data_IF_018251450068
#
_entry.id   IF_018251450068
#
_cell.length_a   1.000
_cell.length_b   1.000
_cell.length_c   1.000
_cell.angle_alpha   90.00
_cell.angle_beta   90.00
_cell.angle_gamma   90.00
#
_symmetry.space_group_name_H-M   'P 1'
#
loop_
_entity.id
_entity.type
_entity.pdbx_description
1 polymer ?
#
# COMPACT_ATOMS: atom_id res chain seq x y z
N UNK A 1 -3.97 1.79 13.46
CA UNK A 1 -4.16 1.38 12.44
C UNK A 1 -5.34 2.78 11.92
N UNK A 2 -4.88 2.77 10.68
CA UNK A 2 -6.28 4.28 9.78
C UNK A 2 -5.75 3.77 8.27
N UNK A 3 -6.97 3.10 7.38
CA UNK A 3 -6.39 3.25 6.25
C UNK A 3 -6.85 4.77 5.49
N UNK A 4 -5.77 4.96 4.81
CA UNK A 4 -5.79 6.13 3.95
C UNK A 4 -6.24 5.87 2.51
N UNK A 5 -7.14 7.31 2.01
CA UNK A 5 -7.47 6.80 1.18
C UNK A 5 -6.78 7.81 -0.27
N UNK A 6 -6.83 7.54 -1.62
CA UNK A 6 -5.95 8.23 -2.75
C UNK A 6 -4.70 9.03 -2.33
N UNK A 7 -3.83 8.27 -1.55
CA UNK A 7 -2.62 8.39 -1.08
C UNK A 7 -1.44 8.59 -2.31
N UNK A 8 -0.49 9.33 -2.57
CA UNK A 8 0.56 9.55 -3.39
C UNK A 8 1.71 8.02 -2.90
N UNK A 9 1.85 7.45 -3.86
CA UNK A 9 2.69 6.35 -3.87
C UNK A 9 4.37 7.07 -4.13
N UNK A 10 4.61 8.04 -4.34
CA UNK A 10 5.87 8.61 -4.53
C UNK A 10 6.91 8.53 -3.51
N UNK A 11 6.81 8.84 -2.41
CA UNK A 11 7.39 8.64 -1.25
C UNK A 11 7.86 7.46 -0.79
N UNK A 12 6.52 6.37 -1.26
CA UNK A 12 7.20 4.85 -0.90
C UNK A 12 7.97 4.04 -2.17
N UNK A 13 8.28 4.37 -3.43
CA UNK A 13 9.40 3.87 -3.91
C UNK A 13 10.04 4.44 -4.71
N UNK A 14 11.50 3.92 -4.65
CA UNK A 14 12.83 4.29 -4.79
C UNK A 14 12.83 5.43 -5.67
N UNK A 15 12.39 4.73 -6.95
CA UNK A 15 11.44 5.43 -8.48
C UNK A 15 11.69 6.99 -8.08
N UNK A 16 10.74 6.98 -7.22
CA UNK A 16 10.08 8.85 -7.25
C UNK A 16 8.84 8.93 -7.85
N UNK A 17 7.68 7.72 -8.36
CA UNK A 17 6.87 7.91 -9.51
C UNK A 17 5.65 8.48 -8.53
N UNK A 18 5.26 9.16 -8.92
CA UNK A 18 3.74 9.51 -8.15
C UNK A 18 2.79 9.15 -8.87
N UNK A 19 2.18 7.83 -8.01
CA UNK A 19 1.03 7.25 -8.60
C UNK A 19 0.21 7.13 -7.08
N UNK A 20 -1.42 7.22 -7.28
CA UNK A 20 -1.64 7.14 -6.44
C UNK A 20 -2.65 5.36 -5.91
N UNK A 21 -2.47 5.63 -4.72
CA UNK A 21 -2.74 4.01 -4.34
C UNK A 21 -4.44 4.46 -3.97
N UNK A 22 -5.56 3.57 -3.94
CA UNK A 22 -7.16 4.00 -3.81
C UNK A 22 -6.76 3.64 -2.39
N UNK A 23 -6.35 2.42 -1.69
CA UNK A 23 -6.33 2.21 0.00
C UNK A 23 -5.13 2.12 0.22
N UNK A 24 -4.74 2.27 1.33
CA UNK A 24 -3.43 2.60 1.52
C UNK A 24 -3.12 2.14 2.99
N UNK A 25 -2.82 1.14 4.14
CA UNK A 25 -2.41 1.25 5.15
C UNK A 25 -1.11 0.43 5.47
N UNK A 26 -0.06 1.22 6.35
CA UNK A 26 1.09 0.47 6.94
C UNK A 26 0.57 -0.60 8.20
N UNK A 27 1.89 -1.00 8.42
CA UNK A 27 1.52 -2.20 9.63
C UNK A 27 2.63 -2.33 10.11
N UNK A 28 3.34 -3.02 11.31
CA UNK A 28 3.96 -3.06 12.15
C UNK A 28 4.32 -4.40 12.82
N UNK A 29 3.87 -4.96 12.76
CA UNK A 29 3.63 -6.15 13.04
C UNK A 29 2.28 -7.77 12.82
N UNK A 30 2.69 -8.45 13.49
CA UNK A 30 1.45 -9.54 12.60
C UNK A 30 -0.39 -9.29 13.11
N UNK A 31 -0.52 -8.62 14.21
CA UNK A 31 -1.53 -8.44 14.41
C UNK A 31 -2.12 -7.48 13.50
N UNK A 32 -1.43 -6.35 13.35
CA UNK A 32 -1.71 -4.80 12.69
C UNK A 32 -1.74 -5.51 11.29
N UNK A 33 -1.04 -7.13 10.48
CA UNK A 33 -1.15 -7.23 9.36
C UNK A 33 -2.28 -7.84 9.39
N UNK A 34 -3.02 -8.72 10.40
CA UNK A 34 -4.28 -9.36 10.13
C UNK A 34 -5.50 -8.85 10.10
N UNK A 35 -5.16 -7.32 10.63
CA UNK A 35 -6.24 -6.56 11.17
C UNK A 35 -6.77 -5.76 9.45
N UNK A 36 -5.54 -5.37 9.30
CA UNK A 36 -5.42 -4.57 7.79
C UNK A 36 -6.06 -6.02 6.76
N UNK A 37 -5.94 -6.97 6.66
CA UNK A 37 -6.17 -8.08 5.75
C UNK A 37 -8.19 -8.36 5.95
N UNK A 38 -8.23 -7.47 7.30
CA UNK A 38 -9.81 -8.06 6.85
C UNK A 38 -10.38 -6.50 6.92
N UNK A 39 -9.52 -5.51 6.42
CA UNK A 39 -10.77 -4.06 6.25
C UNK A 39 -11.22 -4.04 4.99
N UNK A 40 -10.26 -4.97 4.11
CA UNK A 40 -10.67 -5.01 2.26
C UNK A 40 -11.06 -6.24 2.18
N UNK A 41 -12.31 -6.61 1.92
CA UNK A 41 -12.80 -8.05 1.33
C UNK A 41 -12.74 -8.06 0.29
N UNK A 42 -12.93 -7.23 -0.69
CA UNK A 42 -13.19 -6.62 -2.41
C UNK A 42 -11.76 -6.16 -3.43
N UNK A 43 -10.97 -6.70 -4.01
CA UNK A 43 -9.93 -5.88 -5.33
C UNK A 43 -8.74 -6.37 -4.73
N UNK A 44 -7.59 -5.64 -5.84
CA UNK A 44 -6.65 -6.34 -5.95
C UNK A 44 -5.51 -5.83 -4.69
N UNK A 45 -4.54 -6.45 -3.95
CA UNK A 45 -3.60 -6.23 -2.92
C UNK A 45 -2.61 -6.26 -3.29
N UNK A 46 -1.77 -5.00 -2.47
CA UNK A 46 -0.36 -5.07 -3.22
C UNK A 46 0.68 -4.84 -1.71
N UNK A 47 1.27 -5.63 -1.44
CA UNK A 47 2.30 -5.83 -0.31
C UNK A 47 3.57 -5.04 -0.94
N UNK A 48 3.57 -3.86 0.05
CA UNK A 48 4.73 -3.08 -0.37
C UNK A 48 5.82 -3.17 1.01
N UNK A 49 7.34 -3.32 0.35
CA UNK A 49 8.17 -3.39 1.37
C UNK A 49 8.69 -2.08 1.26
N UNK A 50 10.26 -1.59 1.17
CA UNK A 50 10.94 0.06 0.77
C UNK A 50 10.10 0.62 -0.58
N UNK A 51 10.35 -0.46 -1.33
CA UNK A 51 9.64 0.12 -2.58
C UNK A 51 11.12 0.52 -3.54
N UNK A 52 11.96 -0.36 -3.29
CA UNK A 52 13.28 -0.54 -4.29
C UNK A 52 13.33 -1.13 -5.45
N UNK A 53 12.53 -2.61 -5.46
CA UNK A 53 12.65 -2.99 -6.63
C UNK A 53 11.25 -3.22 -7.03
N UNK A 54 10.30 -1.87 -7.42
CA UNK A 54 9.15 -1.46 -8.18
C UNK A 54 8.98 -0.71 -8.93
N UNK A 55 8.38 -0.77 -10.52
CA UNK A 55 8.11 -0.46 -10.94
C UNK A 55 6.71 0.25 -11.27
N UNK A 56 6.30 1.60 -10.89
CA UNK A 56 4.58 1.76 -11.25
C UNK A 56 4.02 1.61 -12.44
N UNK A 57 3.60 1.41 -12.61
CA UNK A 57 3.12 2.36 -14.44
C UNK A 57 1.40 2.71 -14.29
N UNK A 58 0.87 2.51 -12.91
CA UNK A 58 -0.19 2.73 -13.27
C UNK A 58 -0.77 3.16 -12.17
N UNK A 59 -1.61 3.60 -11.41
CA UNK A 59 -2.61 4.14 -10.30
C UNK A 59 -2.71 2.74 -10.01
N UNK A 60 -2.93 2.44 -8.49
CA UNK A 60 -3.00 1.70 -7.88
C UNK A 60 -4.73 1.19 -7.37
N UNK A 61 -5.56 0.56 -7.93
CA UNK A 61 -6.68 0.66 -7.90
C UNK A 61 -7.38 -0.39 -7.19
N UNK A 62 -6.38 -0.51 -5.88
CA UNK A 62 -6.56 -1.77 -4.70
C UNK A 62 -6.33 -1.23 -3.30
N UNK A 63 -5.72 -1.95 -2.54
CA UNK A 63 -5.08 -2.00 -0.94
C UNK A 63 -3.82 -2.11 -1.45
N UNK A 64 -3.06 -0.95 -0.92
CA UNK A 64 -1.50 -1.39 -0.63
C UNK A 64 -1.52 -1.69 0.75
N UNK A 65 -0.93 -2.42 1.14
CA UNK A 65 -0.36 -2.41 2.88
C UNK A 65 1.23 -2.62 2.91
N UNK A 66 1.71 -1.63 3.33
CA UNK A 66 2.98 -1.57 3.63
C UNK A 66 3.37 -2.19 4.77
N UNK A 67 4.69 -2.99 4.81
CA UNK A 67 5.36 -3.55 5.60
C UNK A 67 6.57 -2.20 6.14
N UNK A 68 5.92 -1.85 7.61
CA UNK A 68 7.22 -1.14 7.79
C UNK A 68 8.20 -1.70 8.97
#
# INVERSE_FOLDING_TARGET
MQIQENISLKQFNTFGIDVLAKQFISFHNVDELQEALKASTNGERLILGGGSNILFTKNVNGLVLKNE
#
